data_IF_454085894451
#
_entry.id   IF_454085894451
#
_cell.length_a   1.000
_cell.length_b   1.000
_cell.length_c   1.000
_cell.angle_alpha   90.00
_cell.angle_beta   90.00
_cell.angle_gamma   90.00
#
_symmetry.space_group_name_H-M   'P 1'
#
loop_
_entity.id
_entity.type
_entity.pdbx_description
1 polymer ?
#
# COMPACT_ATOMS: atom_id res chain seq x y z
N UNK A 1 2.20 0.34 -11.07
CA UNK A 1 3.06 0.08 -12.10
C UNK A 1 4.38 -0.37 -11.56
N UNK A 2 4.35 -1.64 -12.47
CA UNK A 2 5.05 -2.76 -11.63
C UNK A 2 6.76 -2.89 -13.20
N UNK A 3 6.90 -1.84 -12.93
CA UNK A 3 8.78 -1.91 -13.86
C UNK A 3 9.74 -0.91 -13.49
N UNK A 4 10.92 -1.60 -13.56
CA UNK A 4 12.05 -0.88 -13.42
C UNK A 4 11.92 0.26 -12.30
N UNK A 5 12.30 0.13 -11.18
CA UNK A 5 12.43 0.61 -9.76
C UNK A 5 11.12 0.67 -8.92
N UNK A 6 11.83 1.64 -8.06
CA UNK A 6 10.65 1.86 -6.95
C UNK A 6 9.87 3.23 -7.58
N UNK A 7 8.73 3.89 -7.72
CA UNK A 7 7.59 4.75 -8.20
C UNK A 7 8.15 5.95 -6.96
N UNK A 8 7.70 5.63 -5.99
CA UNK A 8 8.06 6.75 -4.65
C UNK A 8 9.26 6.85 -4.33
N UNK A 9 10.48 6.72 -5.15
CA UNK A 9 11.71 6.89 -5.58
C UNK A 9 11.38 8.28 -6.10
N UNK A 10 10.78 8.53 -6.89
CA UNK A 10 10.45 10.14 -8.00
C UNK A 10 9.31 10.34 -7.97
N UNK A 11 9.36 10.56 -6.25
CA UNK A 11 7.47 11.10 -6.23
C UNK A 11 6.84 12.20 -6.35
N UNK A 12 7.27 13.50 -7.24
CA UNK A 12 7.10 14.35 -7.44
C UNK A 12 6.45 14.15 -9.24
N UNK A 13 7.47 13.78 -9.98
CA UNK A 13 6.95 13.39 -11.29
C UNK A 13 5.66 11.93 -11.19
N UNK A 14 5.79 10.73 -10.28
CA UNK A 14 4.44 9.86 -10.08
C UNK A 14 3.35 11.13 -9.74
N UNK A 15 3.42 11.70 -8.73
CA UNK A 15 2.22 12.87 -8.53
C UNK A 15 2.08 13.30 -9.42
N UNK A 16 2.78 13.67 -10.32
CA UNK A 16 2.21 14.32 -11.74
C UNK A 16 1.68 13.98 -12.45
N UNK A 17 2.25 12.12 -13.05
CA UNK A 17 1.56 11.41 -13.93
C UNK A 17 0.28 10.87 -13.65
N UNK A 18 0.00 10.75 -12.26
CA UNK A 18 -0.76 10.49 -11.41
C UNK A 18 -1.77 11.57 -11.89
N UNK A 19 -1.88 12.44 -11.46
CA UNK A 19 -2.86 13.76 -11.98
C UNK A 19 -2.83 13.86 -13.47
N UNK A 20 -2.20 13.91 -14.03
CA UNK A 20 -2.34 13.84 -15.67
C UNK A 20 -3.44 12.38 -16.16
N UNK A 21 -2.93 11.46 -15.45
CA UNK A 21 -4.18 10.70 -16.24
C UNK A 21 -5.27 10.41 -15.32
N UNK A 22 -5.78 10.75 -14.35
CA UNK A 22 -7.03 11.63 -14.25
C UNK A 22 -7.63 13.14 -14.17
N UNK A 23 -7.25 13.75 -14.96
CA UNK A 23 -7.22 14.85 -14.88
C UNK A 23 -8.06 15.24 -16.32
N UNK A 24 -9.38 15.93 -16.26
CA UNK A 24 -10.38 15.60 -17.31
C UNK A 24 -10.21 16.50 -18.58
N UNK A 25 -9.35 17.12 -18.69
CA UNK A 25 -8.50 17.76 -19.73
C UNK A 25 -6.93 16.81 -20.39
N UNK A 26 -6.96 15.61 -19.41
CA UNK A 26 -5.90 14.36 -19.29
C UNK A 26 -6.65 13.23 -19.91
N UNK A 27 -6.27 11.98 -18.95
CA UNK A 27 -6.58 10.77 -20.20
C UNK A 27 -8.27 10.79 -19.03
N UNK A 28 -8.78 11.46 -18.11
CA UNK A 28 -9.62 10.75 -17.65
C UNK A 28 -10.15 9.66 -16.60
N UNK A 29 -9.03 8.90 -16.40
CA UNK A 29 -9.42 7.76 -15.59
C UNK A 29 -9.56 8.10 -14.31
N UNK A 30 -11.27 7.26 -14.23
CA UNK A 30 -11.11 6.95 -12.70
C UNK A 30 -9.49 6.99 -11.51
N UNK A 31 -9.59 7.77 -10.68
CA UNK A 31 -8.68 7.45 -9.57
C UNK A 31 -8.48 6.08 -9.14
N UNK A 32 -9.55 5.43 -8.57
CA UNK A 32 -9.66 3.91 -8.66
C UNK A 32 -8.64 3.21 -9.69
N UNK A 33 -8.99 3.40 -10.38
CA UNK A 33 -8.32 2.65 -11.95
C UNK A 33 -6.78 2.90 -12.11
N UNK A 34 -6.18 3.90 -11.69
CA UNK A 34 -4.85 4.09 -11.88
C UNK A 34 -4.08 3.82 -10.49
N UNK A 35 -3.48 2.55 -10.37
CA UNK A 35 -2.66 1.59 -9.59
C UNK A 35 -1.06 2.47 -9.61
N UNK A 36 -0.42 3.08 -8.11
CA UNK A 36 0.84 3.28 -7.99
C UNK A 36 1.09 2.07 -7.38
N UNK A 37 2.36 1.01 -7.48
CA UNK A 37 2.60 0.74 -6.73
C UNK A 37 4.02 0.71 -5.95
N UNK A 38 4.09 -0.08 -4.41
CA UNK A 38 5.35 0.23 -3.91
C UNK A 38 6.08 -0.37 -2.70
N UNK A 39 7.05 -0.70 -2.65
CA UNK A 39 7.56 -1.93 -1.84
C UNK A 39 8.00 -1.33 -0.74
N UNK A 40 7.39 -0.13 -0.28
CA UNK A 40 6.52 0.41 0.95
C UNK A 40 7.68 1.45 1.78
N UNK A 41 8.16 2.42 0.93
CA UNK A 41 8.94 3.67 0.98
C UNK A 41 8.26 4.58 2.28
N UNK A 42 7.81 4.11 3.19
CA UNK A 42 7.21 5.15 4.25
C UNK A 42 7.27 6.20 4.29
N UNK A 43 8.29 7.42 4.03
CA UNK A 43 7.63 9.00 4.13
C UNK A 43 7.80 9.33 2.83
N UNK A 44 7.60 8.59 1.48
CA UNK A 44 6.97 9.04 0.44
C UNK A 44 5.72 8.39 0.18
N UNK A 45 5.11 7.18 0.92
CA UNK A 45 4.20 6.32 0.98
C UNK A 45 2.69 7.21 1.63
N UNK A 46 3.35 8.63 2.84
CA UNK A 46 2.87 9.15 3.39
C UNK A 46 2.30 10.47 2.22
N UNK A 47 3.19 10.92 1.84
CA UNK A 47 3.25 11.81 1.23
C UNK A 47 2.20 11.84 -0.51
N UNK A 48 2.52 10.45 -0.95
CA UNK A 48 1.54 10.16 -1.97
C UNK A 48 0.28 10.04 -1.27
N UNK A 49 -0.17 9.11 0.02
CA UNK A 49 -1.73 9.31 0.00
C UNK A 49 -1.91 10.92 0.40
N UNK A 50 -1.07 11.58 0.87
CA UNK A 50 -1.58 13.14 0.71
C UNK A 50 -1.98 13.99 -0.29
N UNK A 51 -1.77 13.24 -1.01
CA UNK A 51 -1.11 14.65 -2.58
C UNK A 51 -1.46 14.03 -3.57
N UNK A 52 -2.15 12.89 -3.73
CA UNK A 52 -2.67 11.75 -4.51
C UNK A 52 -4.34 11.08 -4.05
N UNK A 53 -4.71 10.72 -4.63
CA UNK A 53 -6.09 10.16 -4.60
C UNK A 53 -6.28 8.77 -5.61
N UNK A 54 -5.50 8.75 -6.48
CA UNK A 54 -5.22 7.30 -7.01
C UNK A 54 -5.01 6.44 -6.29
N UNK A 55 -5.29 5.16 -6.68
CA UNK A 55 -4.91 3.89 -5.79
C UNK A 55 -3.54 3.64 -5.55
N UNK A 56 -3.26 2.76 -4.16
CA UNK A 56 -2.12 2.75 -3.84
C UNK A 56 -1.45 0.80 -3.95
N UNK A 57 -0.99 0.43 -4.46
CA UNK A 57 -0.39 -1.23 -3.82
C UNK A 57 0.96 -1.17 -3.12
N UNK A 58 0.60 -1.95 -2.45
CA UNK A 58 1.78 -2.21 -1.46
C UNK A 58 2.25 -3.78 -1.43
N UNK A 59 3.45 -3.90 -2.42
CA UNK A 59 4.27 -4.96 -2.27
C UNK A 59 5.02 -5.44 -0.22
N UNK A 60 4.34 -6.59 0.13
CA UNK A 60 4.56 -7.60 1.56
C UNK A 60 5.80 -8.44 0.87
N UNK A 61 5.26 -9.28 0.46
CA UNK A 61 6.30 -10.26 -0.32
C UNK A 61 6.55 -10.91 0.82
N UNK A 62 6.39 -10.62 2.14
CA UNK A 62 7.18 -11.69 3.13
C UNK A 62 6.13 -11.44 4.61
N UNK A 63 5.74 -12.28 5.43
CA UNK A 63 4.88 -12.74 6.98
C UNK A 63 5.90 -11.98 8.08
N UNK A 64 7.58 -11.94 7.76
CA UNK A 64 8.30 -11.36 9.01
C UNK A 64 9.57 -10.72 8.66
N UNK A 65 9.83 -10.03 9.17
CA UNK A 65 10.82 -8.72 8.83
C UNK A 65 12.22 -9.62 8.42
N UNK A 66 12.38 -10.70 8.80
CA UNK A 66 13.94 -11.76 8.49
C UNK A 66 13.50 -12.30 6.94
N UNK A 67 12.60 -12.65 6.41
CA UNK A 67 12.40 -13.01 5.04
C UNK A 67 12.08 -11.89 4.04
N UNK A 68 11.07 -11.01 4.82
CA UNK A 68 11.17 -9.62 3.55
C UNK A 68 12.82 -8.66 3.58
N UNK A 69 13.64 -9.00 4.71
CA UNK A 69 14.84 -8.41 4.54
C UNK A 69 16.05 -9.17 3.15
N UNK A 70 15.45 -10.30 3.25
CA UNK A 70 15.82 -11.21 1.91
C UNK A 70 15.60 -10.91 0.74
N UNK A 71 14.09 -10.50 0.40
CA UNK A 71 13.55 -10.44 -0.64
C UNK A 71 13.44 -8.75 -1.36
N UNK A 72 13.28 -7.79 0.12
CA UNK A 72 13.44 -6.80 -0.44
C UNK A 72 14.22 -5.81 0.99
N UNK A 73 15.73 -5.66 0.68
CA UNK A 73 16.36 -5.08 1.61
C UNK A 73 15.79 -3.59 2.14
N UNK A 74 14.88 -2.63 1.52
CA UNK A 74 14.10 -1.92 1.96
C UNK A 74 14.06 -2.06 3.42
N UNK A 75 13.19 -2.98 3.65
CA UNK A 75 12.70 -3.39 4.50
C UNK A 75 13.81 -3.06 6.35
N UNK A 76 14.95 -3.71 5.92
CA UNK A 76 15.66 -3.19 6.83
C UNK A 76 15.69 -1.58 7.34
N UNK A 77 15.53 -0.54 6.94
CA UNK A 77 15.10 0.66 6.97
C UNK A 77 13.65 0.90 7.66
N UNK A 78 12.27 0.08 6.83
CA UNK A 78 11.21 0.08 7.03
C UNK A 78 10.35 -0.74 7.24
N UNK A 79 10.71 -1.16 8.52
CA UNK A 79 10.45 -2.80 8.78
C UNK A 79 8.95 -2.48 8.89
N UNK A 80 8.01 -3.75 8.73
CA UNK A 80 6.61 -3.75 8.16
C UNK A 80 6.03 -3.71 9.37
N UNK A 81 6.01 -3.76 10.48
CA UNK A 81 5.20 -2.97 11.93
C UNK A 81 5.33 -1.51 11.41
N UNK A 82 6.25 -0.67 11.20
CA UNK A 82 6.07 0.78 10.76
C UNK A 82 5.42 0.93 9.71
N UNK A 83 5.26 -0.25 8.78
CA UNK A 83 4.58 0.24 7.23
C UNK A 83 2.96 0.10 7.59
N UNK A 84 2.66 -0.72 8.12
CA UNK A 84 1.44 -1.41 8.34
C UNK A 84 0.86 -0.68 9.21
N UNK A 85 1.21 0.17 10.75
CA UNK A 85 0.76 1.34 11.47
C UNK A 85 1.12 2.29 10.88
N UNK A 86 1.90 3.19 9.89
CA UNK A 86 1.78 4.19 9.18
C UNK A 86 0.48 3.89 7.98
N UNK A 87 0.69 2.97 7.69
CA UNK A 87 -0.96 2.63 6.30
C UNK A 87 -2.35 2.67 7.43
N UNK A 88 -2.12 1.81 8.39
CA UNK A 88 -3.59 2.36 9.51
C UNK A 88 -3.86 3.75 9.82
N UNK A 89 -2.60 4.21 10.32
CA UNK A 89 -2.87 5.49 10.74
C UNK A 89 -3.68 6.35 9.06
N UNK A 90 -3.10 6.47 8.09
CA UNK A 90 -3.77 7.30 6.94
C UNK A 90 -4.84 6.83 6.09
N UNK A 91 -5.07 5.59 6.23
CA UNK A 91 -6.48 5.10 5.68
C UNK A 91 -7.43 5.87 6.72
N UNK A 92 -7.21 5.50 8.24
CA UNK A 92 -8.33 6.07 8.86
C UNK A 92 -8.79 7.81 8.38
N UNK A 93 -7.56 8.10 7.92
CA UNK A 93 -7.88 9.95 7.42
C UNK A 93 -8.76 9.95 6.22
N UNK A 94 -8.59 8.88 5.37
CA UNK A 94 -9.30 8.51 4.02
C UNK A 94 -10.17 7.73 4.11
N UNK A 95 -11.16 8.60 3.82
CA UNK A 95 -12.90 7.93 3.86
C UNK A 95 -12.85 6.94 2.15
N UNK A 96 -13.42 5.80 2.11
CA UNK A 96 -13.69 4.76 1.22
C UNK A 96 -12.40 4.75 0.59
N UNK A 97 -11.09 4.73 1.08
CA UNK A 97 -9.98 4.28 0.16
C UNK A 97 -9.33 2.81 0.67
N UNK A 98 -8.45 2.25 -0.35
CA UNK A 98 -8.42 0.92 -0.23
C UNK A 98 -7.32 0.54 -0.99
N UNK A 99 -6.25 0.13 -0.01
CA UNK A 99 -4.93 -0.19 -0.62
C UNK A 99 -4.47 -1.44 -0.93
N UNK A 100 -3.92 -1.75 -2.26
CA UNK A 100 -4.12 -3.24 -2.64
C UNK A 100 -2.60 -4.05 -1.92
N UNK A 101 -2.88 -4.99 -1.59
CA UNK A 101 -1.65 -5.52 -1.11
C UNK A 101 -1.21 -6.69 -1.86
N UNK A 102 -0.10 -6.55 -2.48
CA UNK A 102 0.90 -7.56 -3.65
C UNK A 102 1.53 -8.50 -2.43
N UNK A 103 1.37 -9.63 -3.01
CA UNK A 103 2.18 -10.61 -2.11
C UNK A 103 2.71 -11.89 -3.56
N UNK A 104 4.18 -11.93 -3.41
CA UNK A 104 4.08 -13.05 -4.44
C UNK A 104 4.70 -14.11 -3.63
N UNK A 105 4.19 -14.97 -4.14
CA UNK A 105 4.68 -16.74 -3.27
C UNK A 105 5.70 -17.33 -4.10
N UNK A 106 6.60 -17.46 -3.04
CA UNK A 106 8.50 -18.42 -3.60
C UNK A 106 7.73 -19.45 -3.00
N UNK A 107 7.99 -20.31 -3.95
CA UNK A 107 8.57 -21.99 -3.48
C UNK A 107 9.43 -21.78 -2.47
N UNK A 108 9.19 -22.89 -1.09
CA UNK A 108 10.27 -22.90 -0.09
C UNK A 108 10.67 -21.68 0.70
N UNK A 109 9.99 -20.72 0.39
CA UNK A 109 10.63 -19.18 1.23
C UNK A 109 9.50 -18.91 1.62
N UNK A 110 8.03 -18.48 1.62
CA UNK A 110 7.35 -17.90 1.91
C UNK A 110 6.20 -18.62 1.52
N UNK A 111 6.04 -19.57 0.83
CA UNK A 111 5.14 -20.44 0.53
C UNK A 111 3.70 -21.52 1.61
N UNK A 112 4.49 -21.58 2.53
CA UNK A 112 3.90 -22.56 3.54
C UNK A 112 3.12 -22.04 4.59
N UNK A 113 2.63 -21.09 4.56
CA UNK A 113 1.63 -20.18 6.02
C UNK A 113 1.02 -19.14 5.24
N UNK A 114 1.08 -18.42 4.30
CA UNK A 114 0.45 -17.41 3.64
C UNK A 114 -0.88 -16.91 3.90
N UNK A 115 -1.54 -17.51 3.72
CA UNK A 115 -3.12 -17.31 3.80
C UNK A 115 -3.30 -16.84 5.26
N UNK A 116 -3.32 -17.40 6.07
CA UNK A 116 -4.04 -17.47 7.44
C UNK A 116 -3.58 -15.50 8.40
N UNK A 117 -2.18 -15.61 8.03
CA UNK A 117 -1.34 -14.22 8.64
C UNK A 117 -2.12 -13.15 7.46
N UNK A 118 -1.84 -12.91 6.62
CA UNK A 118 -2.53 -11.94 5.61
C UNK A 118 -3.72 -11.82 5.80
N UNK A 119 -4.88 -12.85 5.69
CA UNK A 119 -6.51 -12.81 6.21
C UNK A 119 -6.18 -11.51 7.23
N UNK A 120 -5.84 -12.02 8.91
CA UNK A 120 -5.88 -11.62 9.64
C UNK A 120 -5.71 -10.48 9.72
N UNK A 121 -4.01 -9.64 9.51
CA UNK A 121 -3.80 -8.12 9.51
C UNK A 121 -4.55 -7.48 8.29
N UNK A 122 -4.85 -8.43 7.14
CA UNK A 122 -5.80 -7.19 6.09
C UNK A 122 -7.77 -7.19 6.85
N UNK A 123 -8.15 -8.22 7.32
CA UNK A 123 -9.43 -7.93 7.94
C UNK A 123 -9.14 -6.43 8.84
N UNK A 124 -8.23 -6.59 10.34
CA UNK A 124 -7.78 -5.41 10.71
C UNK A 124 -7.56 -4.00 10.41
N UNK A 125 -7.39 -4.07 9.14
CA UNK A 125 -7.59 -2.45 8.40
C UNK A 125 -8.86 -2.49 6.86
N UNK A 126 -9.39 -3.72 6.98
CA UNK A 126 -10.98 -3.13 6.82
C UNK A 126 -11.83 -3.03 7.81
N UNK A 127 -12.06 -2.77 8.81
CA UNK A 127 -12.64 -2.53 9.77
C UNK A 127 -13.27 -0.76 9.99
N UNK A 128 -13.89 -0.61 8.98
CA UNK A 128 -14.60 0.30 8.82
C UNK A 128 -16.09 -0.15 9.33
N UNK A 129 -16.69 -0.88 10.08
CA UNK A 129 -17.65 -1.20 10.49
C UNK A 129 -17.81 -1.22 12.65
N UNK A 130 -17.41 -0.07 12.95
CA UNK A 130 -17.59 -0.37 14.37
C UNK A 130 -17.84 1.36 14.67
N UNK A 131 -18.73 2.32 14.59
CA UNK A 131 -19.48 2.82 14.86
C UNK A 131 -20.80 3.20 14.37
N UNK A 132 -21.89 2.27 15.34
CA UNK A 132 -23.16 2.55 15.32
C UNK A 132 -23.62 1.52 16.21
N UNK A 133 -23.76 1.71 17.59
CA UNK A 133 -23.88 0.99 18.88
C UNK A 133 -23.47 1.68 19.99
N UNK A 134 -24.09 3.30 20.19
CA UNK A 134 -24.18 3.60 21.32
C UNK A 134 -25.11 4.93 20.71
N UNK A 135 -26.29 4.68 20.35
CA UNK A 135 -27.00 5.55 21.31
C UNK A 135 -28.62 4.49 20.86
N UNK A 136 -28.82 4.25 22.02
CA UNK A 136 -29.93 4.50 22.72
C UNK A 136 -30.35 3.87 24.53
#
# INVERSE_FOLDING_TARGET
MDGMGEPLHNIDNVIKAANIMVDEQGLQFSPRKVTVSTSGLVPQLKRFLHESNCALAVSLNATTDEVRNWIMPINRKYKLDLLLQTLQEELRLKKNYKVLFEYVMLEGINDRLVNLFLQIKLTTLDCHEMDDMHTS
#
